data_IF_044769828515
#
_entry.id   IF_044769828515
#
_cell.length_a   1.000
_cell.length_b   1.000
_cell.length_c   1.000
_cell.angle_alpha   90.00
_cell.angle_beta   90.00
_cell.angle_gamma   90.00
#
_symmetry.space_group_name_H-M   'P 1'
#
loop_
_entity.id
_entity.type
_entity.pdbx_description
1 polymer ?
#
# COMPACT_ATOMS: atom_id res chain seq x y z
N UNK A 1 -14.28 -15.79 14.56
CA UNK A 1 -14.59 -14.35 14.05
C UNK A 1 -13.18 -13.91 13.93
N UNK A 2 -12.65 -14.17 12.22
CA UNK A 2 -12.04 -13.97 11.42
C UNK A 2 -11.55 -12.72 11.31
N UNK A 3 -10.13 -12.01 11.78
CA UNK A 3 -9.64 -10.93 11.48
C UNK A 3 -9.22 -10.33 10.22
N UNK A 4 -9.74 -8.84 9.61
CA UNK A 4 -9.94 -8.86 8.11
C UNK A 4 -9.01 -8.12 8.24
N UNK A 5 -8.48 -8.97 6.85
CA UNK A 5 -7.23 -8.07 6.31
C UNK A 5 -7.29 -7.79 5.20
N UNK A 6 -6.93 -6.41 4.78
CA UNK A 6 -6.79 -5.56 3.78
C UNK A 6 -5.33 -4.87 3.64
N UNK A 7 -5.02 -5.19 2.05
CA UNK A 7 -4.03 -4.40 1.38
C UNK A 7 -4.18 -3.38 0.73
N UNK A 8 -3.29 -2.18 1.05
CA UNK A 8 -3.65 -0.84 0.06
C UNK A 8 -2.44 -0.47 -0.70
N UNK A 9 -2.62 0.01 -1.67
CA UNK A 9 -1.45 0.57 -2.44
C UNK A 9 -1.20 1.88 -2.28
N UNK A 10 -0.21 2.30 -1.84
CA UNK A 10 0.03 3.99 -1.47
C UNK A 10 1.04 4.27 -2.90
N UNK A 11 0.66 5.88 -3.33
CA UNK A 11 1.28 6.52 -3.91
C UNK A 11 2.39 7.72 -3.36
N UNK A 12 3.42 7.79 -3.46
CA UNK A 12 4.50 8.60 -2.90
C UNK A 12 4.81 9.53 -4.00
N UNK A 13 4.74 10.51 -3.77
CA UNK A 13 5.32 11.73 -5.07
C UNK A 13 6.48 12.43 -4.22
N UNK A 14 7.92 12.03 -4.59
CA UNK A 14 9.04 12.99 -4.10
C UNK A 14 8.87 14.61 -4.36
N UNK A 15 9.25 15.30 -3.07
CA UNK A 15 8.82 16.87 -3.07
C UNK A 15 9.40 17.35 -3.91
N UNK A 16 9.24 17.88 -4.94
CA UNK A 16 9.86 19.05 -5.67
C UNK A 16 10.23 20.52 -5.28
N UNK A 17 11.05 21.33 -5.70
CA UNK A 17 11.84 22.28 -5.37
C UNK A 17 10.38 23.77 -4.80
N UNK A 18 8.94 23.41 -5.27
CA UNK A 18 7.96 24.20 -4.98
C UNK A 18 7.05 23.07 -4.03
N UNK A 19 7.29 22.47 -3.72
CA UNK A 19 5.58 20.74 -3.22
C UNK A 19 6.79 20.09 -2.16
N UNK A 20 5.70 19.69 -0.98
CA UNK A 20 6.10 18.88 0.07
C UNK A 20 6.34 17.51 -0.76
N UNK A 21 6.47 16.78 0.22
CA UNK A 21 6.29 15.22 0.13
C UNK A 21 4.97 14.52 -0.42
N UNK A 22 4.81 14.58 -1.40
CA UNK A 22 2.95 13.86 -1.29
C UNK A 22 2.76 12.25 -1.20
N UNK A 23 1.88 11.95 -0.56
CA UNK A 23 1.51 10.64 -0.33
C UNK A 23 0.04 10.23 0.13
N UNK A 24 -0.47 9.20 -0.72
CA UNK A 24 -1.79 9.20 -0.62
C UNK A 24 -1.88 7.27 -1.43
N UNK A 25 -3.39 7.05 -0.89
CA UNK A 25 -4.11 5.92 -1.62
C UNK A 25 -3.82 5.55 -3.16
N UNK A 26 -3.33 4.76 -3.40
CA UNK A 26 -3.21 4.83 -5.55
C UNK A 26 -4.55 4.15 -5.96
N UNK A 27 -5.57 4.37 -5.74
CA UNK A 27 -7.13 4.16 -5.83
C UNK A 27 -8.01 3.69 -4.95
N UNK A 28 -9.18 3.37 -5.10
CA UNK A 28 -9.90 2.52 -3.93
C UNK A 28 -9.66 0.67 -4.18
N UNK A 29 -8.92 0.61 -5.22
CA UNK A 29 -8.59 -0.89 -4.94
C UNK A 29 -8.08 -1.25 -3.38
N UNK A 30 -8.71 -2.36 -2.76
CA UNK A 30 -8.48 -3.11 -1.84
C UNK A 30 -8.16 -4.26 -2.59
N UNK A 31 -7.00 -4.96 -1.81
CA UNK A 31 -7.05 -6.35 -2.35
C UNK A 31 -7.12 -7.29 -1.13
N UNK A 32 -7.84 -8.07 -0.65
CA UNK A 32 -8.49 -9.20 0.28
C UNK A 32 -8.60 -10.29 0.33
N UNK A 33 -8.24 -11.18 0.92
CA UNK A 33 -8.09 -12.74 0.86
C UNK A 33 -6.49 -13.75 1.10
N UNK A 34 -6.48 -15.16 0.86
CA UNK A 34 -5.23 -15.39 0.77
C UNK A 34 -3.85 -15.03 0.11
N UNK A 35 -4.60 -14.40 -1.48
CA UNK A 35 -3.93 -14.23 -2.56
C UNK A 35 -3.82 -12.14 -2.31
N UNK A 36 -4.23 -11.66 -1.43
CA UNK A 36 -4.22 -10.12 -1.22
C UNK A 36 -3.31 -9.34 -1.40
N UNK A 37 -2.25 -10.18 -0.42
CA UNK A 37 -0.70 -9.39 -0.97
C UNK A 37 -0.06 -9.50 -2.07
N UNK A 38 -0.15 -11.07 -2.06
CA UNK A 38 -0.14 -11.28 -3.87
C UNK A 38 0.41 -10.11 -5.40
N UNK A 39 -1.57 -10.13 -4.78
CA UNK A 39 -1.77 -9.10 -6.27
C UNK A 39 -1.75 -7.73 -5.96
N UNK A 40 -1.85 -7.43 -4.33
CA UNK A 40 -1.64 -5.78 -4.49
C UNK A 40 -0.22 -5.40 -4.44
N UNK A 41 0.82 -6.77 -4.66
CA UNK A 41 2.54 -6.34 -4.99
C UNK A 41 2.73 -6.57 -6.40
N UNK A 42 1.66 -7.23 -6.85
CA UNK A 42 1.76 -7.10 -8.63
C UNK A 42 1.46 -6.05 -8.69
N UNK A 43 -0.11 -5.82 -8.68
CA UNK A 43 -0.83 -4.02 -9.19
C UNK A 43 0.57 -3.22 -8.79
N UNK A 44 0.87 -3.46 -7.85
CA UNK A 44 1.96 -2.05 -7.14
C UNK A 44 3.03 -1.73 -8.11
N UNK A 45 3.78 -3.36 -8.27
CA UNK A 45 4.73 -3.24 -9.57
C UNK A 45 4.42 -3.11 -11.08
N UNK A 46 3.14 -3.08 -11.32
CA UNK A 46 2.40 -2.80 -12.43
C UNK A 46 2.34 -1.37 -13.04
N UNK A 47 1.69 -0.63 -11.74
CA UNK A 47 1.79 0.81 -11.64
C UNK A 47 3.11 1.31 -11.65
N UNK A 48 4.28 1.00 -10.79
CA UNK A 48 5.48 1.22 -10.20
C UNK A 48 6.09 1.30 -12.11
N UNK A 49 6.19 0.27 -12.96
CA UNK A 49 6.63 0.23 -14.51
C UNK A 49 6.20 1.51 -15.03
N UNK A 50 5.24 2.03 -14.88
CA UNK A 50 4.28 3.26 -15.51
C UNK A 50 4.20 4.28 -15.33
N UNK A 51 5.33 4.45 -13.29
CA UNK A 51 5.17 6.02 -13.03
C UNK A 51 6.11 6.66 -13.27
N UNK A 52 6.10 8.16 -13.23
CA UNK A 52 6.69 9.07 -13.86
C UNK A 52 8.07 9.41 -12.85
N UNK A 53 9.54 9.61 -13.28
CA UNK A 53 10.38 10.15 -12.53
C UNK A 53 9.94 10.49 -11.16
N UNK A 54 10.06 9.67 -9.84
CA UNK A 54 10.05 10.30 -8.44
C UNK A 54 8.40 10.14 -8.07
N UNK A 55 7.74 9.50 -8.78
CA UNK A 55 6.85 8.52 -8.53
C UNK A 55 7.15 7.31 -7.67
N UNK A 56 6.99 6.79 -6.69
CA UNK A 56 6.84 5.28 -5.37
C UNK A 56 5.68 4.87 -5.33
N UNK A 57 5.47 3.68 -5.58
CA UNK A 57 4.58 2.99 -5.41
C UNK A 57 4.63 1.66 -3.62
N UNK A 58 3.90 1.91 -2.93
CA UNK A 58 4.18 1.03 -2.02
C UNK A 58 2.82 0.31 -1.43
N UNK A 59 3.20 -1.14 -0.81
CA UNK A 59 1.63 -1.83 -0.08
C UNK A 59 2.00 -1.60 1.23
N UNK A 60 0.49 -1.69 2.05
CA UNK A 60 0.16 -1.71 3.49
C UNK A 60 -0.71 -2.49 3.70
N UNK A 61 -0.46 -3.35 4.58
CA UNK A 61 -1.47 -4.18 5.31
C UNK A 61 -2.01 -4.04 6.66
N UNK A 62 -3.51 -4.08 6.81
CA UNK A 62 -4.49 -3.46 7.35
C UNK A 62 -4.96 -4.63 7.99
N UNK A 63 -4.67 -4.55 9.21
CA UNK A 63 -5.19 -6.04 9.89
C UNK A 63 -6.19 -5.82 10.82
N UNK A 64 -7.85 -5.78 10.99
CA UNK A 64 -8.57 -5.23 11.52
C UNK A 64 -9.06 -6.38 12.53
N UNK A 65 -8.71 -6.07 13.74
CA UNK A 65 -9.41 -7.54 14.97
C UNK A 65 -9.98 -6.80 15.70
N UNK A 66 -10.52 -7.82 16.28
CA UNK A 66 -11.74 -7.28 17.68
C UNK A 66 -10.92 -7.06 18.77
N UNK A 67 -9.79 -7.66 18.89
CA UNK A 67 -8.71 -7.01 20.02
C UNK A 67 -8.48 -5.71 20.13
N UNK A 68 -8.04 -4.54 18.88
CA UNK A 68 -7.77 -4.01 18.62
C UNK A 68 -9.32 -2.79 18.80
N UNK A 69 -10.10 -3.03 19.22
CA UNK A 69 -11.33 -2.58 18.82
C UNK A 69 -11.28 -2.01 17.87
N UNK A 70 -10.94 -2.69 16.82
CA UNK A 70 -11.53 -2.53 15.03
C UNK A 70 -10.63 -1.59 14.59
N UNK A 71 -9.58 -0.93 15.17
CA UNK A 71 -8.67 -0.03 15.01
C UNK A 71 -7.67 -1.49 14.10
N UNK A 72 -7.22 -0.65 13.09
CA UNK A 72 -6.87 -1.31 12.09
C UNK A 72 -5.03 -1.30 12.20
N UNK A 73 -4.41 -2.10 12.53
CA UNK A 73 -2.82 -2.89 12.66
C UNK A 73 -2.54 -2.24 11.05
N UNK A 74 -1.80 -1.19 10.79
CA UNK A 74 -1.50 -0.50 9.07
C UNK A 74 0.26 -1.43 9.44
N UNK A 75 0.65 -2.13 8.61
CA UNK A 75 2.50 -2.48 8.53
C UNK A 75 2.87 -2.13 7.14
N UNK A 76 3.61 -1.98 6.79
CA UNK A 76 4.18 -1.47 5.30
C UNK A 76 4.65 -2.50 5.29
N UNK A 77 4.25 -3.44 3.71
CA UNK A 77 4.82 -4.80 3.44
C UNK A 77 5.49 -4.63 2.32
N UNK A 78 5.50 -3.62 1.75
CA UNK A 78 6.46 -3.76 0.05
C UNK A 78 6.74 -2.09 -0.23
N UNK A 79 7.71 -1.70 -0.38
CA UNK A 79 7.96 -0.65 -1.39
C UNK A 79 9.47 -0.78 -2.15
N UNK A 80 8.66 -0.41 -3.59
CA UNK A 80 9.39 0.04 -4.85
C UNK A 80 10.32 -1.47 -4.90
N UNK A 81 10.10 -2.70 -4.69
CA UNK A 81 11.24 -4.42 -5.12
C UNK A 81 12.24 -4.08 -3.57
N UNK A 82 12.16 -3.24 -2.40
CA UNK A 82 12.93 -3.59 -1.19
C UNK A 82 11.03 -4.41 -0.71
N UNK A 83 11.26 -5.51 -0.60
CA UNK A 83 10.61 -6.41 0.26
C UNK A 83 11.05 -5.71 1.69
N UNK A 84 9.95 -5.38 2.77
CA UNK A 84 10.74 -5.15 4.44
C UNK A 84 10.36 -6.33 5.20
#
# INVERSE_FOLDING_TARGET
MEDRVEYHIYKHIAPQNNSPRIWGSAGHEVFTGIDGLKNAIRKAIELQKNAPLGVEYSVQKYVYSKKTNYRPIKTRVWKNGEAA
#
